data_IF_559846276408
#
_entry.id   IF_559846276408
#
_cell.length_a   1.000
_cell.length_b   1.000
_cell.length_c   1.000
_cell.angle_alpha   90.00
_cell.angle_beta   90.00
_cell.angle_gamma   90.00
#
_symmetry.space_group_name_H-M   'P 1'
#
loop_
_entity.id
_entity.type
_entity.pdbx_description
1 polymer ?
#
# COMPACT_ATOMS: atom_id res chain seq x y z
N UNK A 1 2.41 5.09 24.86
CA UNK A 1 1.46 5.83 23.25
C UNK A 1 1.08 7.00 23.45
N UNK A 2 1.56 8.26 22.61
CA UNK A 2 1.68 9.27 22.47
C UNK A 2 0.24 9.98 21.87
N UNK A 3 -0.54 10.39 22.70
CA UNK A 3 -2.37 10.66 21.65
C UNK A 3 -2.09 11.01 20.27
N UNK A 4 -1.26 11.61 19.58
CA UNK A 4 -0.65 11.61 18.23
C UNK A 4 -0.72 10.08 17.53
N UNK A 5 0.03 9.52 18.46
CA UNK A 5 0.22 8.14 17.70
C UNK A 5 -0.77 7.08 17.90
N UNK A 6 -2.45 7.60 18.81
CA UNK A 6 -3.51 6.96 18.43
C UNK A 6 -4.39 7.32 17.83
N UNK A 7 -4.77 8.38 17.53
CA UNK A 7 -5.23 9.83 16.97
C UNK A 7 -4.84 9.07 14.83
N UNK A 8 -3.65 9.06 14.81
CA UNK A 8 -2.74 8.12 13.55
C UNK A 8 -3.63 6.79 12.98
N UNK A 9 -3.27 6.22 13.84
CA UNK A 9 -3.76 4.90 14.29
C UNK A 9 -5.25 4.27 13.55
N UNK A 10 -6.27 5.20 14.47
CA UNK A 10 -7.61 5.35 14.31
C UNK A 10 -7.80 5.73 12.98
N UNK A 11 -6.95 6.85 11.98
CA UNK A 11 -7.53 7.62 10.73
C UNK A 11 -6.82 5.90 10.02
N UNK A 12 -5.81 5.48 10.30
CA UNK A 12 -5.61 4.45 9.20
C UNK A 12 -6.50 3.19 9.30
N UNK A 13 -6.65 2.19 10.72
CA UNK A 13 -8.35 1.98 10.54
C UNK A 13 -9.30 2.40 9.79
N UNK A 14 -9.35 3.31 9.89
CA UNK A 14 -10.99 4.05 8.82
C UNK A 14 -10.24 4.06 7.53
N UNK A 15 -9.20 4.06 6.89
CA UNK A 15 -8.74 3.71 5.89
C UNK A 15 -8.45 2.62 5.37
N UNK A 16 -8.14 1.78 5.86
CA UNK A 16 -7.86 0.26 6.26
C UNK A 16 -9.26 0.00 5.77
N UNK A 17 -10.39 0.06 6.32
CA UNK A 17 -11.63 -0.04 6.04
C UNK A 17 -12.36 -0.08 5.02
N UNK A 18 -11.78 1.36 4.47
CA UNK A 18 -12.70 2.09 2.88
C UNK A 18 -11.66 1.00 2.17
N UNK A 19 -10.53 0.75 2.32
CA UNK A 19 -9.63 0.00 1.51
C UNK A 19 -10.63 -1.46 1.28
N UNK A 20 -10.78 -2.20 2.35
CA UNK A 20 -11.08 -3.77 1.92
C UNK A 20 -12.88 -3.35 1.45
N UNK A 21 -13.39 -2.43 1.45
CA UNK A 21 -14.81 -2.72 0.74
C UNK A 21 -14.65 -2.10 -0.81
N UNK A 22 -13.65 -1.33 -1.18
CA UNK A 22 -12.71 -1.24 -2.50
C UNK A 22 -12.29 -2.78 -3.16
N UNK A 23 -11.63 -3.63 -2.29
CA UNK A 23 -11.12 -4.63 -3.21
C UNK A 23 -12.29 -5.87 -2.83
N UNK A 24 -12.76 -5.90 -1.79
CA UNK A 24 -14.48 -6.50 -1.68
C UNK A 24 -15.59 -7.16 -2.62
N UNK A 25 -15.66 -5.05 -3.09
CA UNK A 25 -16.49 -5.06 -4.70
C UNK A 25 -15.90 -5.61 -5.84
N UNK A 26 -14.15 -5.71 -6.26
CA UNK A 26 -13.56 -6.01 -7.07
C UNK A 26 -13.78 -7.37 -6.88
N UNK A 27 -13.27 -7.89 -5.97
CA UNK A 27 -13.82 -9.52 -5.45
C UNK A 27 -15.18 -10.01 -6.23
N UNK A 28 -16.10 -9.22 -5.60
CA UNK A 28 -17.34 -9.67 -6.07
C UNK A 28 -17.19 -10.09 -7.64
N UNK A 29 -17.01 -9.10 -8.20
CA UNK A 29 -17.19 -8.41 -9.72
C UNK A 29 -16.79 -9.91 -10.56
N UNK A 30 -15.16 -9.84 -9.95
CA UNK A 30 -14.23 -10.68 -10.85
C UNK A 30 -14.66 -12.34 -10.47
N UNK A 31 -15.57 -12.75 -9.39
CA UNK A 31 -16.11 -13.40 -9.29
C UNK A 31 -16.54 -13.73 -9.82
N UNK A 32 -17.99 -13.36 -10.26
CA UNK A 32 -19.13 -13.22 -10.79
C UNK A 32 -18.52 -13.50 -12.41
N UNK A 33 -17.47 -12.47 -13.31
CA UNK A 33 -17.08 -12.64 -14.40
C UNK A 33 -16.44 -14.42 -14.99
N UNK A 34 -15.68 -14.73 -13.54
CA UNK A 34 -15.17 -15.49 -13.65
C UNK A 34 -15.98 -16.97 -13.89
N UNK A 35 -16.99 -17.06 -12.56
CA UNK A 35 -17.87 -17.80 -12.97
C UNK A 35 -18.71 -18.40 -14.25
N UNK A 36 -19.20 -16.93 -14.73
CA UNK A 36 -19.89 -16.67 -15.97
C UNK A 36 -19.25 -17.63 -17.17
N UNK A 37 -18.06 -17.19 -17.35
CA UNK A 37 -16.64 -17.56 -18.23
C UNK A 37 -16.95 -18.90 -18.09
N UNK A 38 -16.66 -19.87 -16.71
CA UNK A 38 -16.45 -21.06 -17.03
C UNK A 38 -17.47 -21.85 -16.80
N UNK A 39 -18.52 -21.46 -16.45
CA UNK A 39 -19.76 -22.47 -17.15
C UNK A 39 -20.31 -22.03 -18.03
N UNK A 40 -19.44 -21.35 -18.84
CA UNK A 40 -19.60 -21.14 -20.73
C UNK A 40 -19.05 -21.96 -21.35
N UNK A 41 -17.90 -22.08 -20.66
CA UNK A 41 -16.34 -22.98 -21.37
C UNK A 41 -16.89 -24.47 -20.86
N UNK A 42 -17.69 -24.72 -20.04
CA UNK A 42 -17.95 -26.55 -19.30
C UNK A 42 -19.29 -26.65 -20.22
N UNK A 43 -19.77 -25.82 -20.34
CA UNK A 43 -20.93 -26.19 -21.51
C UNK A 43 -20.52 -26.33 -23.20
N UNK A 44 -19.71 -25.92 -23.43
CA UNK A 44 -18.67 -26.19 -24.77
C UNK A 44 -17.44 -27.05 -24.29
N UNK A 45 -17.22 -28.05 -23.34
CA UNK A 45 -16.31 -28.68 -23.31
C UNK A 45 -17.38 -29.81 -23.19
N UNK A 46 -18.19 -30.05 -22.77
CA UNK A 46 -19.30 -30.50 -22.63
C UNK A 46 -19.56 -31.67 -24.51
N UNK A 47 -19.76 -30.55 -24.98
CA UNK A 47 -20.21 -30.63 -26.18
C UNK A 47 -19.33 -31.05 -27.11
N UNK A 48 -17.96 -30.38 -26.77
CA UNK A 48 -16.72 -31.11 -27.68
C UNK A 48 -15.92 -32.58 -27.50
N UNK A 49 -15.93 -32.62 -25.94
CA UNK A 49 -15.80 -33.68 -24.91
C UNK A 49 -16.76 -35.07 -25.61
N UNK A 50 -18.00 -35.05 -26.10
CA UNK A 50 -18.72 -35.87 -26.20
C UNK A 50 -18.72 -36.37 -27.68
N UNK A 51 -18.35 -35.08 -28.52
CA UNK A 51 -17.74 -35.62 -30.12
C UNK A 51 -16.93 -36.45 -30.05
N UNK A 52 -16.09 -36.03 -29.38
CA UNK A 52 -14.25 -36.99 -29.22
C UNK A 52 -14.51 -38.45 -28.83
N UNK A 53 -15.71 -38.62 -27.73
CA UNK A 53 -16.49 -40.32 -27.39
C UNK A 53 -16.91 -40.55 -28.33
N UNK A 54 -17.09 -39.53 -29.32
CA UNK A 54 -17.93 -40.22 -30.89
C UNK A 54 -17.12 -40.40 -31.30
N UNK A 55 -15.71 -40.62 -31.58
CA UNK A 55 -14.97 -40.33 -32.51
C UNK A 55 -14.47 -39.84 -33.85
N UNK A 56 -15.58 -37.99 -33.69
CA UNK A 56 -15.38 -36.83 -34.72
C UNK A 56 -13.48 -36.46 -34.56
N UNK A 57 -13.33 -36.64 -33.09
CA UNK A 57 -12.15 -36.33 -32.79
C UNK A 57 -10.76 -37.49 -32.22
N UNK A 58 -9.73 -36.93 -32.67
CA UNK A 58 -8.70 -37.28 -32.38
C UNK A 58 -8.18 -37.09 -30.87
N UNK A 59 -7.79 -38.09 -30.03
CA UNK A 59 -7.48 -37.32 -28.76
C UNK A 59 -6.22 -36.47 -28.92
N UNK A 60 -4.87 -36.09 -29.79
CA UNK A 60 -4.34 -35.56 -30.10
C UNK A 60 -5.09 -34.05 -30.15
N UNK A 61 -6.23 -33.85 -31.30
CA UNK A 61 -7.18 -32.34 -31.55
C UNK A 61 -7.63 -32.14 -30.75
N UNK A 62 -8.28 -33.06 -29.38
CA UNK A 62 -9.60 -32.65 -28.82
C UNK A 62 -8.18 -32.11 -27.48
N UNK A 63 -7.00 -32.61 -27.07
CA UNK A 63 -6.18 -31.97 -26.40
C UNK A 63 -5.50 -30.72 -27.03
N UNK A 64 -5.81 -30.65 -28.59
CA UNK A 64 -5.04 -29.20 -28.96
C UNK A 64 -6.21 -28.35 -28.98
N UNK A 65 -7.33 -28.36 -29.00
CA UNK A 65 -8.70 -27.85 -28.65
C UNK A 65 -8.90 -27.01 -27.03
N UNK A 66 -8.61 -27.79 -26.38
CA UNK A 66 -8.40 -27.77 -24.83
C UNK A 66 -7.40 -26.76 -24.46
N UNK A 67 -6.25 -26.91 -25.39
CA UNK A 67 -5.17 -26.17 -24.96
C UNK A 67 -5.36 -24.69 -25.35
N UNK A 68 -5.93 -24.80 -26.38
CA UNK A 68 -6.31 -23.57 -27.19
C UNK A 68 -7.26 -22.77 -26.48
N UNK A 69 -8.50 -23.36 -25.55
CA UNK A 69 -9.57 -22.39 -25.12
C UNK A 69 -8.79 -22.13 -24.02
N UNK A 70 -8.04 -22.83 -23.39
CA UNK A 70 -7.29 -22.58 -21.88
C UNK A 70 -5.98 -21.11 -22.19
N UNK A 71 -5.47 -21.46 -22.81
CA UNK A 71 -4.34 -20.67 -23.16
C UNK A 71 -4.00 -19.85 -24.01
N UNK A 72 -4.50 -19.61 -24.98
CA UNK A 72 -4.71 -18.71 -26.40
C UNK A 72 -5.94 -18.17 -26.48
N UNK A 73 -6.82 -18.64 -25.89
CA UNK A 73 -8.79 -18.24 -26.28
C UNK A 73 -8.54 -17.09 -26.01
N UNK A 74 -9.11 -16.18 -27.49
CA UNK A 74 -9.36 -14.90 -27.66
C UNK A 74 -10.80 -14.08 -26.47
N UNK A 75 -11.05 -14.94 -25.62
CA UNK A 75 -12.34 -15.12 -24.87
C UNK A 75 -11.65 -15.08 -23.32
N UNK A 76 -10.55 -15.88 -22.86
CA UNK A 76 -9.58 -16.01 -22.13
C UNK A 76 -8.66 -14.68 -21.87
N UNK A 77 -8.65 -14.54 -23.11
CA UNK A 77 -7.51 -12.92 -22.56
C UNK A 77 -8.02 -11.81 -22.64
N UNK A 78 -9.30 -11.45 -23.38
CA UNK A 78 -10.60 -10.68 -23.56
C UNK A 78 -11.23 -10.64 -21.79
N UNK A 79 -11.47 -11.80 -20.97
CA UNK A 79 -11.71 -11.74 -19.80
C UNK A 79 -10.42 -11.34 -18.73
N UNK A 80 -9.52 -11.66 -19.17
CA UNK A 80 -8.10 -11.76 -18.48
C UNK A 80 -7.55 -10.13 -18.24
N UNK A 81 -7.97 -9.52 -19.34
CA UNK A 81 -7.90 -7.97 -19.52
C UNK A 81 -8.58 -7.37 -18.72
N UNK A 82 -10.10 -7.57 -18.84
CA UNK A 82 -10.75 -6.60 -17.89
C UNK A 82 -10.88 -7.08 -16.71
N UNK A 83 -10.39 -7.82 -16.15
CA UNK A 83 -10.19 -8.15 -14.34
C UNK A 83 -9.03 -7.99 -14.42
N UNK A 84 -7.94 -7.58 -14.92
CA UNK A 84 -6.47 -7.07 -14.58
C UNK A 84 -7.13 -5.20 -14.34
N UNK A 85 -7.67 -4.94 -15.84
CA UNK A 85 -7.66 -3.32 -15.00
C UNK A 85 -9.11 -3.21 -14.43
N UNK A 86 -9.61 -4.07 -13.93
CA UNK A 86 -10.42 -3.95 -12.39
C UNK A 86 -9.63 -3.85 -11.69
N UNK A 87 -8.81 -4.80 -11.54
CA UNK A 87 -7.71 -4.72 -9.86
C UNK A 87 -7.02 -3.36 -9.90
N UNK A 88 -6.04 -3.16 -11.08
CA UNK A 88 -5.75 -1.70 -11.37
C UNK A 88 -6.08 -0.69 -10.87
N UNK A 89 -7.64 -0.53 -11.42
CA UNK A 89 -8.57 0.86 -11.03
C UNK A 89 -8.56 0.84 -9.24
N UNK A 90 -8.96 -0.57 -9.27
CA UNK A 90 -8.95 -0.32 -7.26
C UNK A 90 -7.96 -0.11 -6.69
N UNK A 91 -6.49 0.05 -7.33
CA UNK A 91 -5.21 0.08 -6.75
C UNK A 91 -4.73 1.56 -6.97
N UNK A 92 -5.67 2.66 -7.69
CA UNK A 92 -6.14 3.55 -8.22
C UNK A 92 -6.54 4.10 -7.38
N UNK A 93 -8.16 4.19 -6.93
CA UNK A 93 -8.65 4.45 -5.59
C UNK A 93 -8.08 4.29 -4.85
N UNK A 94 -7.01 3.21 -4.50
CA UNK A 94 -6.55 2.79 -3.12
C UNK A 94 -5.72 4.17 -2.96
N UNK A 95 -4.54 4.41 -3.89
CA UNK A 95 -3.54 5.21 -4.09
C UNK A 95 -4.18 6.52 -3.87
N UNK A 96 -5.19 7.04 -4.30
CA UNK A 96 -5.77 8.23 -4.22
C UNK A 96 -6.39 8.24 -2.65
N UNK A 97 -6.97 7.28 -2.27
CA UNK A 97 -7.52 7.76 -0.38
C UNK A 97 -6.11 7.69 0.31
N UNK A 98 -5.33 7.22 0.19
CA UNK A 98 -3.76 7.13 0.87
C UNK A 98 -3.37 8.52 0.48
N UNK A 99 -2.95 9.09 -0.74
CA UNK A 99 -3.07 10.17 -0.81
C UNK A 99 -3.54 11.53 -0.50
N UNK A 100 -4.93 11.67 -0.41
CA UNK A 100 -5.57 12.78 0.42
C UNK A 100 -5.76 12.70 1.70
N UNK A 101 -5.31 11.34 2.91
CA UNK A 101 -5.69 11.43 3.94
C UNK A 101 -3.88 11.84 4.58
N UNK A 102 -2.90 11.53 4.01
CA UNK A 102 -1.44 11.45 3.97
C UNK A 102 -1.71 12.82 4.43
N UNK A 103 -1.67 13.81 3.70
CA UNK A 103 -1.57 15.37 4.43
C UNK A 103 -2.40 15.76 5.83
N UNK A 104 -3.55 15.38 6.64
CA UNK A 104 -3.97 15.31 7.49
C UNK A 104 -3.05 14.89 8.56
N UNK A 105 -2.78 13.51 8.16
CA UNK A 105 -1.68 12.65 9.29
C UNK A 105 -0.39 13.50 9.76
N UNK A 106 0.22 14.73 8.11
CA UNK A 106 1.28 15.67 8.83
C UNK A 106 0.94 16.59 9.59
N UNK A 107 0.00 17.10 9.14
CA UNK A 107 -0.75 18.42 10.23
C UNK A 107 -0.67 17.91 11.19
N UNK A 108 -1.23 16.75 11.60
CA UNK A 108 -1.94 16.62 12.96
C UNK A 108 -0.88 15.83 13.96
N UNK A 109 0.25 15.32 13.12
CA UNK A 109 1.75 14.91 13.93
C UNK A 109 2.94 16.33 14.34
N UNK A 110 2.49 17.01 13.40
CA UNK A 110 3.32 18.33 13.32
C UNK A 110 2.83 19.47 14.55
N UNK A 111 1.35 19.37 14.28
CA UNK A 111 0.81 20.41 15.54
C UNK A 111 0.75 19.82 16.84
N UNK A 112 1.04 18.34 16.77
CA UNK A 112 1.23 17.62 18.22
C UNK A 112 2.31 18.02 18.64
N UNK A 113 3.32 17.83 18.04
CA UNK A 113 4.53 17.99 18.25
C UNK A 113 4.82 19.77 18.62
N UNK A 114 4.46 20.45 17.76
CA UNK A 114 4.60 22.04 17.88
C UNK A 114 4.39 22.25 19.44
N UNK A 115 2.91 21.53 20.25
CA UNK A 115 2.04 22.01 21.49
C UNK A 115 2.73 21.36 22.20
N UNK A 116 3.31 19.88 22.01
CA UNK A 116 4.31 19.33 23.13
C UNK A 116 5.99 20.31 23.43
N UNK A 117 6.40 20.76 22.39
CA UNK A 117 7.56 21.29 22.76
C UNK A 117 7.16 22.66 23.48
N UNK A 118 6.01 23.27 23.24
CA UNK A 118 5.83 24.41 23.58
C UNK A 118 5.14 24.24 25.25
N UNK A 119 4.80 23.03 25.38
CA UNK A 119 4.31 23.03 26.65
C UNK A 119 5.17 22.22 27.63
N UNK A 120 6.51 21.60 27.02
CA UNK A 120 7.73 21.91 27.58
C UNK A 120 8.82 22.62 27.96
N UNK A 121 8.52 23.50 27.37
CA UNK A 121 9.69 25.06 27.27
C UNK A 121 9.26 25.79 28.70
N UNK A 122 10.60 25.99 29.92
CA UNK A 122 10.48 26.98 30.59
C UNK A 122 9.90 28.39 30.34
N UNK A 123 9.16 29.04 30.89
CA UNK A 123 8.52 29.99 31.18
C UNK A 123 9.15 30.91 30.83
N UNK A 124 10.26 31.29 30.70
CA UNK A 124 11.49 31.96 30.72
C UNK A 124 12.13 31.99 29.42
N UNK A 125 12.03 31.06 28.75
CA UNK A 125 12.55 30.96 27.38
C UNK A 125 11.08 31.51 26.41
N UNK A 126 10.26 31.10 26.97
CA UNK A 126 8.65 31.70 25.90
C UNK A 126 8.89 33.16 26.16
N UNK A 127 9.41 33.75 27.23
CA UNK A 127 9.76 35.72 27.37
C UNK A 127 10.43 36.08 26.52
N UNK A 128 11.71 34.85 26.26
CA UNK A 128 12.82 35.33 26.01
C UNK A 128 12.81 35.48 24.14
N UNK A 129 12.12 33.91 23.41
CA UNK A 129 11.83 33.93 22.43
C UNK A 129 10.60 34.66 21.46
N UNK A 130 10.15 35.15 22.81
CA UNK A 130 8.47 35.80 22.48
C UNK A 130 7.09 34.86 22.13
N UNK A 131 5.85 35.77 21.85
CA UNK A 131 5.22 35.07 21.91
C UNK A 131 5.15 33.66 20.17
N UNK A 132 6.10 32.05 20.84
CA UNK A 132 6.33 31.36 19.54
C UNK A 132 5.02 31.19 18.99
N UNK A 133 4.49 31.57 18.15
CA UNK A 133 2.99 30.76 17.59
C UNK A 133 4.22 29.91 16.34
N UNK A 134 4.20 29.01 16.86
CA UNK A 134 4.44 28.03 15.89
C UNK A 134 3.07 27.94 15.23
N UNK A 135 3.32 27.63 13.63
CA UNK A 135 2.39 27.90 12.81
C UNK A 135 1.81 26.46 12.72
N UNK A 136 0.39 26.81 13.16
CA UNK A 136 -0.55 25.41 12.89
C UNK A 136 -0.94 25.22 11.60
N UNK A 137 -0.22 24.09 11.05
CA UNK A 137 -0.18 23.82 10.29
C UNK A 137 -1.74 23.43 9.64
N UNK A 138 -2.32 23.70 8.50
CA UNK A 138 -3.51 22.96 8.06
C UNK A 138 -2.92 22.03 6.70
N UNK A 139 -3.95 20.78 6.79
CA UNK A 139 -3.76 20.50 5.73
C UNK A 139 -3.57 21.23 4.31
N UNK A 140 -4.32 21.86 3.84
CA UNK A 140 -3.95 23.20 2.58
C UNK A 140 -2.37 23.41 2.71
N UNK A 141 -1.85 23.82 3.59
CA UNK A 141 -0.78 24.30 3.52
C UNK A 141 0.52 22.84 3.54
N UNK A 142 0.25 21.74 4.01
CA UNK A 142 0.83 20.34 4.16
C UNK A 142 0.76 20.10 2.39
N UNK A 143 -0.41 19.80 2.06
CA UNK A 143 -0.68 20.08 0.50
C UNK A 143 0.22 20.57 -0.26
N UNK A 144 0.65 22.44 -0.27
CA UNK A 144 1.34 22.98 -0.89
C UNK A 144 2.96 22.84 -1.03
N UNK A 145 3.36 22.74 0.72
CA UNK A 145 4.51 22.40 0.97
C UNK A 145 5.12 21.10 0.60
N UNK A 146 4.09 20.06 0.32
CA UNK A 146 4.50 18.77 -0.47
C UNK A 146 4.76 18.60 -1.90
N UNK A 147 4.03 19.78 -2.20
CA UNK A 147 3.95 20.00 -4.09
C UNK A 147 4.99 20.82 -4.08
N UNK A 148 5.57 22.03 -3.34
CA UNK A 148 6.86 22.25 -3.66
C UNK A 148 8.27 21.91 -2.91
N UNK A 149 8.20 21.45 -1.82
CA UNK A 149 9.87 20.84 -1.27
C UNK A 149 9.74 19.01 -1.11
N UNK A 150 10.07 18.09 -1.99
CA UNK A 150 10.30 16.96 -2.27
C UNK A 150 10.53 16.02 -0.80
N UNK A 151 10.86 16.77 0.64
CA UNK A 151 11.35 16.50 1.66
C UNK A 151 9.96 15.57 2.66
N UNK A 152 8.93 15.62 1.98
CA UNK A 152 7.49 14.59 2.54
C UNK A 152 7.63 13.63 1.57
N UNK A 153 7.28 12.62 2.02
CA UNK A 153 7.06 11.45 0.87
C UNK A 153 6.22 11.68 -0.03
N UNK A 154 6.73 11.37 -1.96
CA UNK A 154 5.96 12.02 -2.74
C UNK A 154 5.00 10.99 -2.84
N UNK A 155 3.36 11.80 -3.40
CA UNK A 155 2.15 11.00 -3.58
C UNK A 155 2.61 9.75 -4.34
N UNK A 156 1.42 8.53 -4.06
CA UNK A 156 1.54 7.26 -4.75
C UNK A 156 0.93 7.63 -5.54
N UNK A 157 1.63 6.33 -6.41
CA UNK A 157 1.28 6.88 -8.39
C UNK A 157 1.17 5.01 -8.66
N UNK A 158 0.32 4.41 -9.28
CA UNK A 158 -0.22 3.38 -10.04
C UNK A 158 0.35 3.51 -11.61
N UNK A 159 1.43 2.41 -11.64
CA UNK A 159 2.40 2.62 -13.16
C UNK A 159 0.91 1.63 -13.99
N UNK A 160 -0.21 2.20 -14.39
CA UNK A 160 -0.70 1.56 -15.24
C UNK A 160 -0.36 0.76 -15.74
N UNK A 161 0.14 0.82 -16.76
CA UNK A 161 0.50 -0.53 -17.27
C UNK A 161 1.50 -1.97 -17.25
N UNK A 162 2.25 -1.46 -16.10
CA UNK A 162 2.92 -2.29 -15.15
C UNK A 162 2.19 -2.83 -13.95
N UNK A 163 1.30 -2.22 -14.05
CA UNK A 163 0.41 -2.79 -13.04
C UNK A 163 -0.85 -3.29 -13.73
N UNK A 164 -1.50 -3.44 -14.80
CA UNK A 164 -2.11 -4.28 -15.65
C UNK A 164 -1.56 -5.36 -16.11
N UNK A 165 -0.13 -5.23 -15.79
CA UNK A 165 0.63 -6.54 -16.57
C UNK A 165 1.39 -7.32 -15.86
N UNK A 166 1.03 -7.25 -14.19
CA UNK A 166 1.34 -7.52 -13.46
C UNK A 166 -0.08 -8.77 -13.09
N UNK A 167 -1.15 -7.89 -12.66
CA UNK A 167 -2.11 -8.54 -13.04
C UNK A 167 -2.49 -9.61 -13.60
N UNK A 168 -2.40 -9.33 -14.64
CA UNK A 168 -2.58 -10.08 -16.26
C UNK A 168 -1.70 -11.41 -15.82
N UNK A 169 -0.72 -10.96 -15.68
CA UNK A 169 0.61 -12.38 -15.19
C UNK A 169 0.15 -13.41 -13.63
N UNK A 170 -0.42 -12.59 -12.76
CA UNK A 170 -0.57 -13.70 -11.39
C UNK A 170 -2.05 -13.94 -11.88
N UNK A 171 -3.37 -13.64 -12.42
CA UNK A 171 -4.28 -14.01 -13.42
C UNK A 171 -4.34 -15.25 -14.12
N UNK A 172 -3.07 -15.19 -15.33
CA UNK A 172 -2.90 -16.33 -15.86
C UNK A 172 -2.15 -17.52 -14.90
N UNK A 173 -1.02 -17.40 -14.25
CA UNK A 173 -0.69 -18.38 -13.00
C UNK A 173 -1.78 -19.03 -12.34
N UNK A 174 -2.55 -17.91 -11.66
CA UNK A 174 -4.15 -19.04 -11.04
C UNK A 174 -4.69 -20.10 -12.04
N UNK A 175 -5.12 -19.55 -13.12
CA UNK A 175 -5.81 -20.74 -14.04
C UNK A 175 -4.80 -21.83 -14.31
N UNK A 176 -3.27 -21.43 -14.75
CA UNK A 176 -2.78 -22.31 -15.08
C UNK A 176 -2.68 -23.39 -14.00
N UNK A 177 -2.59 -22.83 -12.93
CA UNK A 177 -2.29 -23.56 -11.26
C UNK A 177 -3.56 -24.73 -10.93
N UNK A 178 -4.75 -23.93 -11.27
CA UNK A 178 -6.08 -24.23 -11.11
C UNK A 178 -6.10 -25.47 -12.37
N UNK A 179 -5.91 -25.27 -13.90
CA UNK A 179 -5.86 -26.72 -14.33
C UNK A 179 -5.48 -27.42 -14.17
N UNK A 180 -4.01 -27.41 -13.60
CA UNK A 180 -2.79 -28.34 -13.53
C UNK A 180 -3.16 -29.70 -11.70
N UNK A 181 -4.19 -29.07 -11.63
CA UNK A 181 -4.63 -29.25 -10.15
C UNK A 181 -5.74 -29.90 -10.23
N UNK A 182 -6.44 -29.77 -11.72
CA UNK A 182 -8.08 -30.64 -12.05
C UNK A 182 -9.21 -29.64 -10.99
N UNK A 183 -8.83 -28.37 -10.65
CA UNK A 183 -9.98 -27.59 -9.73
C UNK A 183 -10.61 -27.40 -10.41
N UNK A 184 -12.31 -27.41 -9.45
CA UNK A 184 -13.26 -27.02 -9.78
C UNK A 184 -13.50 -25.94 -10.38
N UNK A 185 -14.77 -25.33 -10.59
CA UNK A 185 -15.08 -23.65 -11.18
C UNK A 185 -15.02 -22.84 -9.87
N UNK A 186 -15.95 -23.28 -8.57
CA UNK A 186 -15.51 -22.50 -7.31
C UNK A 186 -13.86 -22.20 -6.45
N UNK A 187 -13.26 -23.74 -6.83
CA UNK A 187 -11.68 -23.65 -6.46
C UNK A 187 -11.32 -22.60 -7.15
N UNK A 188 -11.37 -22.07 -8.57
CA UNK A 188 -10.66 -21.55 -9.64
C UNK A 188 -11.61 -20.11 -9.61
N UNK A 189 -12.47 -19.81 -9.03
CA UNK A 189 -12.54 -18.82 -8.71
C UNK A 189 -12.15 -17.74 -7.42
N UNK A 190 -11.78 -18.86 -6.74
CA UNK A 190 -11.35 -18.75 -5.03
C UNK A 190 -9.92 -18.34 -5.24
N UNK A 191 -9.17 -18.95 -6.45
CA UNK A 191 -7.88 -18.42 -7.15
C UNK A 191 -7.47 -17.27 -7.28
N UNK A 192 -8.72 -16.49 -8.65
CA UNK A 192 -9.13 -15.35 -8.81
C UNK A 192 -9.36 -14.35 -7.85
N UNK A 193 -10.09 -14.66 -6.80
CA UNK A 193 -9.69 -14.06 -5.42
C UNK A 193 -8.30 -13.95 -4.49
N UNK A 194 -7.86 -14.62 -4.61
CA UNK A 194 -6.66 -14.55 -4.20
C UNK A 194 -5.65 -13.56 -4.33
N UNK A 195 -5.82 -13.27 -6.25
CA UNK A 195 -5.31 -12.36 -6.50
C UNK A 195 -5.90 -10.89 -6.47
N UNK A 196 -6.96 -10.89 -5.89
CA UNK A 196 -7.30 -9.79 -5.50
C UNK A 196 -6.95 -9.59 -4.32
N UNK A 197 -7.04 -10.38 -3.10
CA UNK A 197 -6.66 -10.52 -1.73
C UNK A 197 -4.82 -10.29 -1.73
N UNK A 198 -4.03 -10.33 -2.74
CA UNK A 198 -2.38 -9.66 -2.73
C UNK A 198 -2.39 -8.40 -3.15
N UNK A 199 -3.77 -8.13 -3.37
CA UNK A 199 -3.71 -6.37 -4.29
C UNK A 199 -3.93 -5.30 -3.23
N UNK A 200 -5.44 -6.49 -2.19
CA UNK A 200 -5.80 -5.43 -0.79
C UNK A 200 -4.34 -5.63 -0.26
N UNK A 201 -3.98 -6.24 0.54
CA UNK A 201 -2.36 -7.20 0.91
C UNK A 201 -1.46 -5.83 0.54
N UNK A 202 -1.14 -5.43 -0.48
CA UNK A 202 -0.24 -4.81 -0.83
C UNK A 202 -0.80 -3.12 -0.60
N UNK A 203 -2.22 -2.54 -0.78
CA UNK A 203 -2.58 -1.57 -0.70
C UNK A 203 -2.95 -1.01 0.77
N UNK A 204 -3.01 -2.14 1.47
CA UNK A 204 -2.73 -2.20 3.32
C UNK A 204 -1.28 -1.97 4.06
N UNK A 205 -0.40 -2.35 3.33
CA UNK A 205 0.80 -1.85 3.55
C UNK A 205 1.59 -1.14 2.87
N UNK A 206 1.29 -0.39 1.86
CA UNK A 206 1.34 1.00 1.56
C UNK A 206 0.45 2.17 2.40
N UNK A 207 -0.71 2.17 2.68
CA UNK A 207 -1.42 3.27 3.78
C UNK A 207 -0.33 2.97 5.02
N UNK A 208 -0.21 2.13 5.76
CA UNK A 208 0.73 1.48 6.89
C UNK A 208 2.21 2.36 6.52
N UNK A 209 3.07 2.09 5.47
CA UNK A 209 3.87 2.81 4.86
C UNK A 209 3.60 4.71 4.99
N UNK A 210 2.53 4.96 4.22
CA UNK A 210 2.32 6.14 4.01
C UNK A 210 2.27 7.23 5.21
N UNK A 211 1.44 6.74 6.08
CA UNK A 211 1.05 6.93 7.69
C UNK A 211 2.06 7.31 8.32
N UNK A 212 3.21 5.98 8.46
CA UNK A 212 4.63 5.93 9.45
C UNK A 212 5.11 7.40 8.70
N UNK A 213 5.27 7.09 7.07
CA UNK A 213 6.07 8.62 6.68
C UNK A 213 5.46 9.61 7.24
N UNK A 214 4.17 10.09 6.85
CA UNK A 214 3.76 11.11 7.26
C UNK A 214 3.88 11.69 8.69
N UNK A 215 3.76 10.56 9.81
CA UNK A 215 3.69 10.83 10.57
C UNK A 215 5.17 11.08 11.32
N UNK A 216 6.11 10.29 11.08
CA UNK A 216 7.62 11.23 11.19
C UNK A 216 8.04 12.28 10.51
N UNK A 217 7.35 12.65 9.33
CA UNK A 217 7.91 14.19 8.49
C UNK A 217 6.99 15.22 8.96
N UNK A 218 6.01 15.10 9.48
CA UNK A 218 4.96 16.08 10.05
C UNK A 218 6.20 16.26 11.72
N UNK A 219 6.35 15.65 12.66
CA UNK A 219 7.17 14.47 14.10
C UNK A 219 8.45 16.03 13.62
N UNK A 220 8.84 15.56 12.22
CA UNK A 220 10.32 16.73 12.20
C UNK A 220 10.67 17.95 11.30
N UNK A 221 9.25 17.75 10.97
CA UNK A 221 9.06 19.63 10.24
C UNK A 221 8.87 20.37 11.49
N UNK A 222 8.22 20.15 12.62
CA UNK A 222 7.88 20.57 14.37
C UNK A 222 9.40 20.80 14.69
N UNK A 223 9.76 19.91 14.65
CA UNK A 223 11.52 19.69 15.22
C UNK A 223 12.19 21.15 14.71
N UNK A 224 12.38 20.84 13.18
CA UNK A 224 12.90 22.03 12.13
C UNK A 224 13.06 23.27 12.58
N UNK A 225 11.32 23.19 12.51
CA UNK A 225 10.92 24.99 12.95
C UNK A 225 11.51 25.37 15.07
N UNK A 226 11.01 23.98 15.55
CA UNK A 226 11.86 24.49 16.64
C UNK A 226 13.31 24.98 16.69
N UNK A 227 14.01 24.05 16.25
CA UNK A 227 15.88 24.32 15.87
C UNK A 227 15.51 25.82 15.65
N UNK A 228 15.06 25.99 14.24
CA UNK A 228 15.02 27.38 13.75
C UNK A 228 14.79 28.65 14.44
N UNK A 229 13.85 28.42 15.43
CA UNK A 229 13.44 29.46 16.46
C UNK A 229 15.07 29.64 17.63
N UNK A 230 15.79 28.90 17.25
CA UNK A 230 17.09 29.00 18.49
C UNK A 230 16.50 27.39 19.92
N UNK A 231 15.58 26.52 19.47
CA UNK A 231 15.19 25.98 20.38
C UNK A 231 16.04 24.56 20.61
N UNK A 232 16.81 24.16 21.88
CA UNK A 232 17.71 23.51 21.95
C UNK A 232 17.23 21.89 21.60
N UNK A 233 17.10 21.20 20.62
CA UNK A 233 16.56 20.01 19.89
C UNK A 233 17.34 18.91 19.93
N UNK A 234 17.06 17.86 20.86
CA UNK A 234 17.56 16.54 20.70
C UNK A 234 17.34 15.32 20.11
N UNK A 235 17.83 14.73 19.18
CA UNK A 235 17.38 13.69 18.61
C UNK A 235 17.30 12.69 19.56
N UNK A 236 16.63 11.60 19.49
CA UNK A 236 16.47 10.27 20.17
C UNK A 236 16.05 8.99 19.20
N UNK A 237 17.28 8.04 19.15
CA UNK A 237 16.60 6.84 18.54
C UNK A 237 15.81 5.68 19.18
N UNK A 238 14.87 5.95 18.86
CA UNK A 238 14.15 4.31 19.61
C UNK A 238 13.65 3.28 18.40
N UNK A 239 14.31 1.85 18.77
CA UNK A 239 13.99 1.17 18.02
C UNK A 239 12.84 0.62 18.59
N UNK A 240 12.35 0.04 17.81
CA UNK A 240 11.04 -1.45 18.28
C UNK A 240 11.97 -2.81 18.90
N UNK A 241 11.26 -3.04 19.97
CA UNK A 241 11.99 -3.94 20.47
C UNK A 241 11.61 -5.47 20.26
N UNK A 242 11.05 -5.99 18.77
CA UNK A 242 11.15 -6.89 18.35
C UNK A 242 12.01 -7.89 17.62
N UNK A 243 11.35 -9.47 17.14
CA UNK A 243 11.92 -9.70 16.11
C UNK A 243 11.91 -9.32 14.72
N UNK A 244 11.70 -8.40 14.11
CA UNK A 244 11.12 -7.71 13.07
C UNK A 244 12.37 -6.51 13.05
N UNK A 245 12.75 -6.37 14.04
CA UNK A 245 13.28 -5.16 13.93
C UNK A 245 15.05 -5.32 13.99
N UNK A 246 15.86 -4.87 12.24
CA UNK A 246 16.74 -4.97 11.98
C UNK A 246 17.80 -4.93 13.38
N UNK A 247 19.15 -5.69 13.19
CA UNK A 247 20.62 -5.62 13.84
C UNK A 247 20.80 -4.27 14.19
N UNK A 248 21.05 -3.57 13.13
CA UNK A 248 21.74 -1.80 12.73
C UNK A 248 20.65 -1.17 13.53
N UNK A 249 19.19 -1.03 13.25
CA UNK A 249 18.51 -0.32 13.90
C UNK A 249 18.57 -0.58 15.82
N UNK A 250 19.06 -2.00 15.96
CA UNK A 250 18.67 -1.90 17.26
C UNK A 250 19.82 -1.45 18.16
N UNK A 251 20.87 -1.97 17.32
CA UNK A 251 22.53 -1.32 18.01
C UNK A 251 22.19 0.64 17.70
N UNK A 252 21.28 1.39 17.70
CA UNK A 252 21.31 2.64 17.66
C UNK A 252 20.43 2.74 18.58
N UNK A 253 19.48 1.68 19.39
CA UNK A 253 18.34 2.18 20.41
C UNK A 253 19.11 2.93 21.63
N UNK A 254 18.88 4.25 22.02
CA UNK A 254 18.73 5.04 22.88
C UNK A 254 20.35 6.06 22.53
N UNK A 255 20.58 6.11 20.93
CA UNK A 255 21.51 7.02 20.81
C UNK A 255 20.95 8.43 20.68
N UNK A 256 21.62 9.20 21.32
CA UNK A 256 20.70 10.66 21.46
C UNK A 256 22.14 11.33 20.48
N UNK A 257 21.66 12.59 19.38
CA UNK A 257 22.19 13.53 18.99
C UNK A 257 21.96 14.42 18.67
N UNK A 258 22.49 15.66 18.79
CA UNK A 258 22.03 17.12 18.56
C UNK A 258 21.33 17.06 17.33
N UNK A 259 20.15 17.76 16.54
CA UNK A 259 18.78 17.79 15.66
C UNK A 259 19.65 17.75 14.47
N UNK A 260 20.91 18.73 14.24
CA UNK A 260 21.24 19.02 12.80
C UNK A 260 22.66 17.98 12.47
N UNK A 261 22.74 16.87 13.12
CA UNK A 261 23.99 16.08 13.45
C UNK A 261 23.01 14.85 13.25
N UNK A 262 23.95 14.07 12.39
CA UNK A 262 23.29 12.47 11.72
C UNK A 262 23.48 11.52 12.68
N UNK A 263 23.34 10.39 13.32
CA UNK A 263 23.37 9.46 13.99
C UNK A 263 24.88 8.54 13.56
N UNK A 264 25.34 7.90 14.40
CA UNK A 264 26.39 7.36 14.09
C UNK A 264 26.38 6.35 12.77
N UNK A 265 25.40 5.67 12.09
CA UNK A 265 24.79 5.13 10.67
C UNK A 265 24.96 6.07 9.79
N UNK A 266 25.20 7.54 10.32
CA UNK A 266 24.97 8.48 8.59
C UNK A 266 23.50 8.61 8.43
N UNK A 267 22.67 8.51 9.45
CA UNK A 267 21.42 8.87 8.73
C UNK A 267 20.75 10.09 9.77
N UNK A 268 20.12 10.94 9.45
CA UNK A 268 19.54 11.79 9.67
C UNK A 268 18.42 11.41 10.35
N UNK A 269 18.09 10.75 10.15
CA UNK A 269 16.59 10.30 10.70
C UNK A 269 16.24 8.86 10.28
N UNK A 270 15.53 8.10 11.18
CA UNK A 270 15.39 6.51 10.91
C UNK A 270 15.01 6.76 9.15
N UNK A 271 15.55 6.31 8.22
CA UNK A 271 14.59 6.01 6.89
C UNK A 271 13.64 4.99 6.87
N UNK A 272 12.36 5.23 6.95
CA UNK A 272 11.72 3.98 6.94
C UNK A 272 12.07 3.28 5.03
N UNK A 273 12.27 2.59 4.50
CA UNK A 273 12.75 1.62 3.16
C UNK A 273 12.19 0.53 3.29
N UNK A 274 10.77 1.07 2.35
CA UNK A 274 9.96 -0.70 2.49
C UNK A 274 10.64 -1.11 1.35
N UNK A 275 11.46 -2.41 1.70
CA UNK A 275 11.77 -3.22 0.59
C UNK A 275 13.37 -3.06 -0.22
N UNK A 276 14.14 -1.96 0.34
CA UNK A 276 15.55 -1.30 -0.14
C UNK A 276 16.23 -1.90 0.80
N UNK A 277 17.12 -2.97 0.70
CA UNK A 277 18.36 -3.09 0.98
C UNK A 277 19.52 -2.00 1.33
N UNK A 278 20.04 -1.29 2.35
CA UNK A 278 21.25 -0.84 2.39
C UNK A 278 22.22 -1.41 1.40
#
# INVERSE_FOLDING_TARGET
>A
MYPSDKWTEQELQKLEKRLADVYKQAGKELDGKARNYFKQFSRRYAKEYAAYQAGKYTKKEFEAWLMNQYGRGQRWEALREDMARRLTESNEIAAAYINEKTPFVIALNHNFEAYMIKSLMPDRQIKEIGDIAFNLVDEHTVKRLTVRKQKILPPRRVLKSKDVHWNKKKLQNALLQGILQSDSIGKLAGRFQDVTGMNHTAAIRNARTAFTGAQNGGRQAAYEEAYQMGIDVVKHWTATKDLRTRDSHRALDGEEVPFNMAYSNGLMRPKWNPGGSL
#
